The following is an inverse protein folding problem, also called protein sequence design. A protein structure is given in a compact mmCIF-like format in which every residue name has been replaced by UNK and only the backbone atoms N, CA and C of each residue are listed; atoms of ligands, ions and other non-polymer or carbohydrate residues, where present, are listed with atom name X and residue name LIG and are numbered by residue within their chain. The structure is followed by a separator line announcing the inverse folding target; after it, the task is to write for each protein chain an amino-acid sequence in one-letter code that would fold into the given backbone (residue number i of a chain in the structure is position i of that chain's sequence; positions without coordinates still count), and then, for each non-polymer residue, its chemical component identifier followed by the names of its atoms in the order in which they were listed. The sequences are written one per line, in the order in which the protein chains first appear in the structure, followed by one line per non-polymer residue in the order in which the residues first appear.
data_IF_495026184604
#
_entry.id   IF_495026184604
#
_cell.length_a   1.000
_cell.length_b   1.000
_cell.length_c   1.000
_cell.angle_alpha   90.00
_cell.angle_beta   90.00
_cell.angle_gamma   90.00
#
_symmetry.space_group_name_H-M   'P 1'
#
loop_
_entity.id
_entity.type
_entity.pdbx_description
1 polymer ?
#
# COMPACT_ATOMS: atom_id res chain seq x y z
N UNK A 1 -34.80 -3.75 3.43
CA UNK A 1 -34.55 -2.03 2.73
C UNK A 1 -34.46 -2.45 1.59
N UNK A 2 -34.63 -1.57 0.66
CA UNK A 2 -34.79 -1.66 -0.99
C UNK A 2 -34.01 -0.55 -1.55
N UNK A 3 -32.62 -1.29 -2.56
CA UNK A 3 -31.33 -0.87 -2.62
C UNK A 3 -31.56 -1.25 -4.02
N UNK A 4 -30.70 -0.38 -5.04
CA UNK A 4 -30.42 -0.90 -6.35
C UNK A 4 -29.26 -0.41 -6.60
N UNK A 5 -28.81 -2.05 -7.50
CA UNK A 5 -27.51 -2.21 -7.59
C UNK A 5 -26.86 -1.96 -9.07
N UNK A 6 -25.85 -1.39 -9.21
CA UNK A 6 -25.13 -1.20 -10.43
C UNK A 6 -23.90 -2.56 -10.59
N UNK A 7 -24.38 -3.37 -11.28
CA UNK A 7 -23.11 -4.53 -11.09
C UNK A 7 -22.55 -4.45 -12.50
N UNK A 8 -21.28 -4.43 -11.79
CA UNK A 8 -20.08 -4.36 -13.24
C UNK A 8 -20.04 -5.66 -13.82
N UNK A 9 -20.34 -5.54 -15.49
CA UNK A 9 -20.58 -7.19 -15.70
C UNK A 9 -19.08 -7.55 -16.89
N UNK A 10 -18.54 -8.14 -17.41
CA UNK A 10 -17.61 -8.58 -18.17
C UNK A 10 -17.51 -9.77 -18.88
N UNK A 11 -17.55 -10.27 -19.51
CA UNK A 11 -16.64 -11.35 -20.17
C UNK A 11 -15.03 -11.31 -20.90
N UNK A 12 -14.15 -11.46 -20.47
CA UNK A 12 -13.05 -11.48 -21.57
C UNK A 12 -12.48 -12.06 -22.90
N UNK A 13 -13.61 -13.22 -22.73
CA UNK A 13 -13.62 -13.70 -23.74
C UNK A 13 -15.11 -13.47 -25.18
N UNK A 14 -15.78 -13.03 -24.37
CA UNK A 14 -16.95 -12.50 -25.60
C UNK A 14 -17.48 -10.96 -25.84
N UNK A 15 -17.15 -10.27 -24.91
CA UNK A 15 -17.62 -8.88 -24.48
C UNK A 15 -16.23 -7.55 -24.90
N UNK A 16 -17.06 -7.22 -25.90
CA UNK A 16 -16.01 -5.76 -26.43
C UNK A 16 -15.87 -4.73 -25.44
N UNK A 17 -16.68 -4.01 -24.46
CA UNK A 17 -16.64 -3.67 -23.72
C UNK A 17 -16.86 -4.29 -21.67
N UNK A 18 -16.99 -3.43 -20.82
CA UNK A 18 -17.91 -3.95 -19.84
C UNK A 18 -19.02 -3.02 -20.11
N UNK A 19 -19.79 -3.66 -19.36
CA UNK A 19 -21.13 -2.58 -18.89
C UNK A 19 -21.63 -2.83 -17.61
N UNK A 20 -23.03 -2.37 -17.24
CA UNK A 20 -23.33 -2.32 -15.93
C UNK A 20 -25.25 -3.01 -16.12
N UNK A 21 -25.08 -3.97 -15.43
CA UNK A 21 -26.34 -4.34 -14.92
C UNK A 21 -26.78 -3.45 -13.73
N UNK A 22 -28.42 -3.21 -13.79
CA UNK A 22 -29.37 -2.56 -12.65
C UNK A 22 -30.13 -3.55 -11.74
N UNK A 23 -30.30 -3.58 -11.13
CA UNK A 23 -30.94 -4.70 -10.02
C UNK A 23 -31.71 -3.69 -8.76
N UNK A 24 -32.96 -3.78 -8.71
CA UNK A 24 -33.34 -3.68 -7.50
C UNK A 24 -33.66 -4.73 -6.74
N UNK A 25 -33.34 -4.51 -5.44
CA UNK A 25 -33.48 -5.68 -4.62
C UNK A 25 -33.65 -5.62 -3.15
N UNK A 26 -34.82 -6.55 -2.41
CA UNK A 26 -35.05 -6.21 -0.88
C UNK A 26 -33.52 -6.69 -0.13
N UNK A 27 -32.94 -6.00 0.46
CA UNK A 27 -31.96 -6.28 1.62
C UNK A 27 -32.22 -6.66 2.79
N UNK A 28 -31.92 -7.86 3.34
CA UNK A 28 -32.16 -7.79 4.66
C UNK A 28 -30.87 -7.20 5.70
N UNK A 29 -31.41 -6.60 7.03
CA UNK A 29 -30.44 -5.82 7.77
C UNK A 29 -29.33 -6.72 7.93
N UNK A 30 -29.09 -7.93 8.01
CA UNK A 30 -27.94 -8.88 8.33
C UNK A 30 -27.29 -9.13 7.08
N UNK A 31 -27.83 -9.01 5.95
CA UNK A 31 -27.26 -9.37 4.57
C UNK A 31 -25.42 -8.91 4.78
N UNK A 32 -24.47 -9.46 4.06
CA UNK A 32 -23.28 -9.25 3.83
C UNK A 32 -23.26 -9.16 2.43
N UNK A 33 -22.16 -8.07 1.37
CA UNK A 33 -21.85 -8.00 0.25
C UNK A 33 -21.87 -9.38 -0.39
N UNK A 34 -21.52 -10.00 0.44
CA UNK A 34 -21.58 -11.39 -0.18
C UNK A 34 -22.94 -12.25 -0.50
N UNK A 35 -23.86 -11.90 0.26
CA UNK A 35 -25.15 -12.24 0.57
C UNK A 35 -25.97 -11.90 -1.13
N UNK A 36 -25.99 -10.60 -1.32
CA UNK A 36 -26.37 -9.90 -2.67
C UNK A 36 -25.32 -10.64 -3.41
N UNK A 37 -23.82 -10.52 -3.86
CA UNK A 37 -23.39 -11.54 -5.05
C UNK A 37 -23.95 -12.83 -5.39
N UNK A 38 -24.56 -13.73 -4.10
CA UNK A 38 -25.25 -14.48 -4.32
C UNK A 38 -26.69 -14.51 -4.84
N UNK A 39 -27.64 -13.89 -4.70
CA UNK A 39 -28.71 -13.67 -4.68
C UNK A 39 -28.31 -13.27 -6.50
N UNK A 40 -27.61 -12.42 -6.85
CA UNK A 40 -27.24 -11.58 -8.14
C UNK A 40 -27.26 -13.03 -9.28
N UNK A 41 -26.25 -14.22 -8.52
CA UNK A 41 -25.91 -15.32 -9.30
C UNK A 41 -27.21 -16.05 -9.27
N UNK A 42 -27.99 -16.59 -8.12
CA UNK A 42 -28.94 -17.73 -8.17
C UNK A 42 -29.99 -17.30 -8.06
N UNK A 43 -30.17 -15.99 -8.05
CA UNK A 43 -32.21 -15.45 -8.58
C UNK A 43 -32.17 -14.64 -9.81
N UNK A 44 -31.29 -14.09 -9.82
CA UNK A 44 -30.77 -13.02 -11.26
C UNK A 44 -30.60 -13.39 -12.89
N UNK A 45 -28.93 -14.02 -12.27
CA UNK A 45 -28.22 -14.66 -13.60
C UNK A 45 -27.21 -15.27 -13.49
N UNK A 46 -27.67 -16.61 -13.64
CA UNK A 46 -26.80 -17.57 -13.38
C UNK A 46 -25.26 -17.51 -14.24
N UNK A 47 -24.60 -17.20 -14.90
CA UNK A 47 -24.14 -16.56 -15.40
C UNK A 47 -22.66 -16.02 -14.62
N UNK A 48 -23.30 -14.67 -13.78
CA UNK A 48 -22.54 -13.86 -12.94
C UNK A 48 -21.40 -14.70 -12.31
N UNK A 49 -20.46 -14.14 -12.28
CA UNK A 49 -19.03 -14.61 -11.54
C UNK A 49 -18.33 -13.70 -10.51
N UNK A 50 -17.42 -14.51 -9.39
CA UNK A 50 -16.83 -13.82 -8.71
C UNK A 50 -16.66 -15.34 -7.58
N UNK A 51 -15.44 -14.72 -6.73
CA UNK A 51 -14.94 -15.35 -6.17
C UNK A 51 -15.35 -15.57 -4.88
N UNK A 52 -15.49 -16.62 -4.27
CA UNK A 52 -16.00 -17.12 -2.41
C UNK A 52 -15.41 -18.06 -2.01
N UNK A 53 -15.27 -18.24 -0.72
CA UNK A 53 -14.58 -19.25 0.26
C UNK A 53 -15.09 -19.41 1.61
N UNK A 54 -14.20 -19.03 2.74
CA UNK A 54 -14.68 -19.35 3.79
C UNK A 54 -15.88 -18.19 4.54
N UNK A 55 -16.26 -17.41 4.43
CA UNK A 55 -17.32 -16.67 4.35
C UNK A 55 -17.20 -16.27 5.61
N UNK A 56 -15.87 -15.85 6.05
CA UNK A 56 -16.10 -15.27 7.66
C UNK A 56 -14.42 -14.10 7.93
N UNK A 57 -14.72 -13.91 6.76
CA UNK A 57 -13.84 -12.55 6.66
C UNK A 57 -11.93 -13.27 6.57
N UNK A 58 -11.47 -14.72 6.23
CA UNK A 58 -9.81 -14.85 6.56
C UNK A 58 -9.44 -15.29 5.04
N UNK A 59 -10.48 -16.15 4.02
CA UNK A 59 -9.71 -16.29 3.01
C UNK A 59 -8.84 -15.37 2.18
N UNK A 60 -9.33 -14.10 2.11
CA UNK A 60 -9.15 -13.05 1.30
C UNK A 60 -9.53 -12.82 -0.42
N UNK A 61 -10.74 -14.13 -0.72
CA UNK A 61 -10.81 -14.50 -2.05
C UNK A 61 -12.12 -14.07 -2.59
N UNK A 62 -12.55 -12.87 -1.71
CA UNK A 62 -14.12 -12.36 -2.14
C UNK A 62 -14.06 -10.78 -1.70
N UNK A 63 -12.61 -10.22 -2.68
CA UNK A 63 -12.40 -8.56 -1.97
C UNK A 63 -12.67 -8.04 -3.60
N UNK A 64 -13.54 -6.85 -3.09
CA UNK A 64 -14.16 -6.55 -4.22
C UNK A 64 -14.60 -5.05 -4.06
N UNK A 65 -14.53 -3.76 -4.80
CA UNK A 65 -15.28 -2.73 -4.79
C UNK A 65 -17.20 -2.07 -4.63
N UNK A 66 -17.23 -1.68 -3.50
CA UNK A 66 -18.51 -0.36 -3.12
C UNK A 66 -18.00 0.86 -3.33
N UNK A 67 -18.86 0.88 -4.37
CA UNK A 67 -18.68 2.67 -4.60
C UNK A 67 -17.13 3.37 -4.90
N UNK A 68 -16.39 2.35 -5.68
CA UNK A 68 -14.72 2.48 -4.96
C UNK A 68 -13.96 2.36 -3.95
N UNK A 69 -14.72 1.86 -2.93
CA UNK A 69 -13.72 1.34 -1.73
C UNK A 69 -13.92 -0.29 -1.57
N UNK A 70 -12.46 -0.65 -1.44
CA UNK A 70 -12.19 -1.84 -1.79
C UNK A 70 -12.45 -2.82 -0.01
N UNK A 71 -12.95 -3.42 -0.07
CA UNK A 71 -13.52 -4.49 0.69
C UNK A 71 -13.47 -6.25 0.74
N UNK A 72 -13.97 -6.74 1.79
CA UNK A 72 -14.22 -8.23 1.56
C UNK A 72 -15.80 -8.27 1.81
N UNK A 73 -16.16 -9.34 0.71
CA UNK A 73 -17.85 -9.45 0.41
C UNK A 73 -18.09 -9.83 2.07
N UNK A 74 -17.87 -10.84 2.00
CA UNK A 74 -18.04 -11.60 3.41
C UNK A 74 -18.22 -11.22 4.51
N UNK A 75 -17.66 -9.74 4.88
CA UNK A 75 -17.22 -8.84 6.32
C UNK A 75 -18.40 -7.55 5.57
N UNK A 76 -18.28 -7.18 4.97
CA UNK A 76 -18.99 -5.79 4.81
C UNK A 76 -20.53 -6.12 4.58
N UNK A 77 -20.94 -5.55 5.59
CA UNK A 77 -22.71 -5.69 5.70
C UNK A 77 -23.21 -4.49 4.88
N UNK A 78 -24.79 -4.65 4.26
CA UNK A 78 -25.05 -3.90 3.38
C UNK A 78 -25.57 -2.78 4.15
N UNK A 79 -25.88 -2.79 5.19
CA UNK A 79 -26.31 -1.43 6.10
C UNK A 79 -25.80 -0.72 6.11
N UNK A 80 -24.14 -0.88 6.70
CA UNK A 80 -23.10 -0.10 7.02
C UNK A 80 -22.92 0.85 5.06
N UNK A 81 -22.69 -0.26 4.18
CA UNK A 81 -22.91 0.70 2.75
C UNK A 81 -23.62 1.32 2.25
N UNK A 82 -25.21 0.84 3.05
CA UNK A 82 -26.16 1.96 2.75
C UNK A 82 -25.93 3.52 3.39
N UNK A 83 -25.84 3.31 4.58
CA UNK A 83 -25.26 4.23 5.60
C UNK A 83 -24.19 5.35 5.08
N UNK A 84 -23.03 4.49 4.12
CA UNK A 84 -22.20 5.42 3.96
C UNK A 84 -22.63 5.95 2.46
N UNK A 85 -23.21 5.06 1.54
CA UNK A 85 -23.20 5.75 0.16
C UNK A 85 -24.46 5.60 -0.27
N UNK A 86 -25.62 5.60 0.49
CA UNK A 86 -27.21 5.68 0.11
C UNK A 86 -27.45 4.30 -0.45
N UNK A 87 -28.80 4.17 -0.72
CA UNK A 87 -29.74 2.96 -1.36
C UNK A 87 -29.08 3.03 -3.07
N UNK A 88 -28.09 3.55 -3.43
CA UNK A 88 -27.33 2.99 -4.86
C UNK A 88 -26.30 2.88 -4.82
N UNK A 89 -26.10 1.55 -5.01
CA UNK A 89 -24.87 0.98 -4.72
C UNK A 89 -24.33 0.29 -6.39
N UNK A 90 -23.01 0.95 -6.12
CA UNK A 90 -22.02 0.13 -7.33
C UNK A 90 -20.95 -0.78 -6.68
N UNK A 91 -21.10 -2.31 -7.23
CA UNK A 91 -20.45 -3.23 -7.14
C UNK A 91 -19.44 -3.34 -7.95
N UNK A 92 -18.11 -3.42 -7.43
CA UNK A 92 -17.15 -3.27 -9.21
C UNK A 92 -15.42 -4.57 -8.43
N UNK A 93 -15.30 -5.11 -9.67
CA UNK A 93 -14.24 -6.05 -9.30
C UNK A 93 -13.07 -5.39 -8.65
N UNK A 94 -12.38 -5.26 -7.64
CA UNK A 94 -11.40 -4.54 -7.22
C UNK A 94 -10.06 -4.05 -8.06
N UNK A 95 -10.21 -4.71 -9.66
CA UNK A 95 -9.56 -3.57 -10.79
C UNK A 95 -10.25 -3.95 -12.14
N UNK A 96 -10.40 -3.10 -12.53
CA UNK A 96 -11.38 -3.27 -13.90
C UNK A 96 -10.46 -3.44 -15.02
N UNK A 97 -9.12 -2.50 -14.97
CA UNK A 97 -7.96 -3.35 -15.93
C UNK A 97 -7.59 -4.64 -16.11
N UNK A 98 -8.02 -5.39 -14.98
CA UNK A 98 -7.23 -7.17 -14.93
C UNK A 98 -8.60 -8.23 -14.62
N UNK A 99 -9.97 -7.75 -15.22
CA UNK A 99 -11.05 -8.20 -15.40
C UNK A 99 -10.79 -9.43 -16.34
N UNK A 100 -10.84 -10.50 -15.86
CA UNK A 100 -11.16 -11.94 -16.39
C UNK A 100 -12.86 -12.08 -16.76
N UNK A 101 -13.27 -12.12 -15.70
CA UNK A 101 -15.12 -12.27 -15.75
C UNK A 101 -15.78 -11.57 -14.73
N UNK A 102 -16.61 -10.49 -14.71
CA UNK A 102 -17.29 -10.16 -13.57
C UNK A 102 -16.48 -9.35 -12.46
N UNK A 103 -16.72 -10.42 -11.36
CA UNK A 103 -15.96 -9.94 -10.01
C UNK A 103 -14.42 -10.36 -10.19
N UNK A 104 -14.17 -11.44 -10.94
CA UNK A 104 -12.57 -12.40 -11.13
C UNK A 104 -11.50 -11.31 -12.00
N UNK A 105 -10.79 -11.16 -11.34
CA UNK A 105 -9.37 -10.33 -11.87
C UNK A 105 -8.06 -11.57 -11.75
N UNK A 106 -7.58 -10.89 -12.59
CA UNK A 106 -6.00 -12.06 -12.87
C UNK A 106 -5.12 -11.24 -11.55
N UNK A 107 -4.93 -12.51 -10.81
CA UNK A 107 -3.95 -11.67 -9.65
C UNK A 107 -2.08 -12.52 -9.79
N UNK A 108 -2.17 -12.78 -11.05
CA UNK A 108 -0.72 -13.53 -11.54
C UNK A 108 0.41 -12.38 -11.03
N UNK A 109 0.34 -10.75 -11.51
CA UNK A 109 1.13 -10.03 -10.92
C UNK A 109 1.54 -9.43 -9.46
N UNK A 110 0.43 -9.42 -8.96
CA UNK A 110 -0.07 -9.52 -7.32
C UNK A 110 1.30 -10.92 -7.02
N UNK A 111 1.25 -11.99 -7.11
CA UNK A 111 1.77 -13.07 -7.17
C UNK A 111 3.23 -13.15 -7.06
N UNK A 112 3.19 -13.05 -8.30
CA UNK A 112 5.32 -12.58 -8.90
C UNK A 112 5.48 -11.52 -8.00
N UNK A 113 5.05 -10.28 -7.78
CA UNK A 113 5.67 -9.31 -6.62
C UNK A 113 5.63 -9.84 -5.47
N UNK A 114 4.79 -10.19 -4.84
CA UNK A 114 5.35 -11.37 -3.59
C UNK A 114 6.34 -12.76 -3.92
N UNK A 115 6.14 -12.77 -4.14
CA UNK A 115 7.38 -13.70 -4.39
C UNK A 115 8.79 -13.48 -4.45
N UNK A 116 8.65 -12.29 -5.54
CA UNK A 116 10.13 -10.81 -5.25
C UNK A 116 10.38 -11.13 -3.41
N UNK A 117 9.67 -10.90 -2.73
CA UNK A 117 10.51 -10.38 -1.21
C UNK A 117 10.55 -11.50 -0.64
N UNK A 118 11.02 -13.12 -1.73
CA UNK A 118 11.24 -14.23 -0.78
C UNK A 118 10.40 -14.37 0.54
N UNK A 119 9.08 -14.59 0.43
CA UNK A 119 8.09 -14.44 1.58
C UNK A 119 7.66 -15.94 2.60
N UNK A 120 9.87 -16.53 2.91
CA UNK A 120 9.88 -17.67 3.79
C UNK A 120 10.74 -17.73 4.71
N UNK A 121 10.77 -18.17 5.38
CA UNK A 121 12.04 -17.93 6.40
C UNK A 121 13.25 -18.52 6.02
N UNK A 122 14.26 -17.72 6.00
CA UNK A 122 15.50 -18.37 5.41
C UNK A 122 16.73 -18.40 7.47
N UNK A 123 16.82 -19.62 7.66
CA UNK A 123 17.49 -19.14 8.85
C UNK A 123 18.91 -20.98 9.07
N UNK A 124 19.14 -20.87 9.92
CA UNK A 124 20.09 -21.68 9.43
C UNK A 124 19.29 -23.15 10.88
N UNK A 125 18.95 -24.05 10.06
CA UNK A 125 18.23 -24.93 10.52
C UNK A 125 18.41 -26.26 10.82
N UNK A 126 18.88 -27.29 12.16
CA UNK A 126 18.72 -28.20 12.08
C UNK A 126 18.05 -29.15 10.96
N UNK A 127 18.22 -30.07 10.48
CA UNK A 127 17.03 -30.95 10.09
C UNK A 127 16.46 -31.69 10.98
N UNK A 128 16.45 -32.09 12.13
CA UNK A 128 15.92 -32.77 13.12
C UNK A 128 16.07 -31.80 14.51
N UNK A 129 15.83 -31.26 14.92
CA UNK A 129 15.71 -30.08 15.76
C UNK A 129 14.56 -30.85 17.17
N UNK A 130 15.63 -30.97 18.15
CA UNK A 130 15.22 -31.47 19.38
C UNK A 130 14.47 -30.37 19.97
N UNK A 131 14.45 -29.16 19.85
CA UNK A 131 13.31 -27.97 20.24
C UNK A 131 12.69 -26.74 19.36
N UNK A 132 12.31 -26.22 20.01
CA UNK A 132 11.55 -24.92 19.10
C UNK A 132 12.69 -24.00 18.79
N UNK A 133 12.10 -22.94 18.35
CA UNK A 133 13.14 -21.74 18.17
C UNK A 133 11.76 -20.97 19.82
N UNK A 134 13.30 -20.53 20.54
CA UNK A 134 12.70 -19.91 21.56
C UNK A 134 12.57 -18.35 20.94
N UNK A 135 11.83 -17.45 21.56
CA UNK A 135 11.21 -16.00 20.89
C UNK A 135 10.96 -15.27 21.76
N UNK A 136 11.39 -14.25 22.16
CA UNK A 136 10.76 -13.38 23.58
C UNK A 136 9.20 -12.73 23.06
N UNK A 137 8.29 -12.94 24.23
CA UNK A 137 6.91 -11.80 23.17
C UNK A 137 7.24 -10.56 22.54
N UNK A 138 7.92 -10.01 22.98
CA UNK A 138 8.56 -8.50 22.49
C UNK A 138 9.24 -8.47 20.97
N UNK A 139 9.23 -9.65 20.97
CA UNK A 139 9.71 -9.89 19.21
C UNK A 139 8.87 -10.43 18.56
N UNK A 140 7.95 -11.36 19.18
CA UNK A 140 6.52 -11.79 18.29
C UNK A 140 5.93 -11.38 17.63
N UNK A 141 5.81 -10.04 18.67
CA UNK A 141 5.05 -8.95 18.82
C UNK A 141 4.82 -7.87 17.73
N UNK A 142 6.44 -7.80 17.40
CA UNK A 142 6.85 -6.88 16.37
C UNK A 142 5.87 -7.97 14.92
N UNK A 143 5.53 -8.94 14.93
CA UNK A 143 5.36 -9.59 13.64
C UNK A 143 3.68 -9.62 13.82
N UNK A 144 3.08 -9.50 14.82
CA UNK A 144 1.05 -10.13 14.58
C UNK A 144 0.85 -9.28 13.85
N UNK A 145 0.82 -7.99 13.76
CA UNK A 145 0.52 -7.14 12.57
C UNK A 145 0.37 -6.99 11.39
N UNK A 146 1.87 -7.66 11.07
CA UNK A 146 2.24 -8.06 9.55
C UNK A 146 1.27 -9.58 9.09
N UNK A 147 1.39 -10.23 10.11
CA UNK A 147 1.32 -12.07 10.05
C UNK A 147 0.10 -12.10 9.69
N UNK A 148 -1.06 -11.19 10.11
CA UNK A 148 -2.39 -11.38 10.37
C UNK A 148 -3.00 -11.10 8.44
N UNK A 149 -1.86 -10.35 7.90
CA UNK A 149 -2.15 -10.22 6.17
C UNK A 149 -3.00 -12.02 5.29
N UNK A 150 -3.84 -11.61 5.27
CA UNK A 150 -4.55 -12.90 4.48
C UNK A 150 -4.50 -12.55 2.68
N UNK A 151 -3.56 -11.98 2.07
CA UNK A 151 -3.25 -11.82 0.90
C UNK A 151 -4.58 -11.40 0.08
N UNK A 152 -5.74 -10.55 0.55
CA UNK A 152 -6.89 -10.45 -0.25
C UNK A 152 -6.67 -9.80 -1.45
N UNK A 153 -5.33 -8.11 -1.33
CA UNK A 153 -4.87 -7.88 -2.72
C UNK A 153 -5.36 -6.63 -2.28
N UNK A 154 -6.54 -6.22 -1.19
CA UNK A 154 -7.43 -4.71 -1.05
C UNK A 154 -6.40 -3.61 -1.13
N UNK A 155 -5.48 -3.56 -0.63
CA UNK A 155 -4.35 -2.70 -0.22
C UNK A 155 -3.64 -2.70 -1.44
N UNK A 156 -3.10 -3.56 -2.16
CA UNK A 156 -2.74 -3.60 -4.18
C UNK A 156 -3.23 -3.07 -4.83
N UNK A 157 -4.52 -3.46 -4.67
CA UNK A 157 -5.71 -2.83 -5.81
C UNK A 157 -6.28 -1.43 -5.65
N UNK A 158 -5.89 -0.75 -4.31
CA UNK A 158 -6.18 0.30 -3.95
C UNK A 158 -4.85 1.58 -4.33
N UNK A 159 -4.06 1.09 -4.09
CA UNK A 159 -2.89 1.68 -4.42
C UNK A 159 -2.60 2.81 -5.63
N UNK A 160 -2.86 3.60 -5.73
CA UNK A 160 -2.62 4.51 -7.41
C UNK A 160 -1.16 4.58 -7.78
N UNK A 161 -0.25 4.06 -7.05
CA UNK A 161 0.71 3.89 -7.42
C UNK A 161 1.05 2.40 -8.44
N UNK A 162 0.56 1.64 -7.76
CA UNK A 162 0.55 0.42 -8.45
C UNK A 162 -0.41 0.26 -10.15
N UNK A 163 -1.01 1.45 -9.75
CA UNK A 163 -2.47 0.97 -10.98
C UNK A 163 -0.94 2.35 -11.91
N UNK A 164 -0.22 3.10 -12.24
CA UNK A 164 0.58 3.68 -12.89
C UNK A 164 1.82 3.48 -13.17
N UNK A 165 2.41 2.90 -12.26
CA UNK A 165 3.76 2.20 -12.04
C UNK A 165 3.62 0.30 -12.16
N UNK A 166 3.70 0.02 -13.05
CA UNK A 166 3.93 -1.87 -13.22
C UNK A 166 4.98 -2.22 -12.48
N UNK A 167 6.07 -1.89 -11.88
CA UNK A 167 6.99 -2.50 -11.74
C UNK A 167 7.02 -2.01 -10.06
N UNK A 168 6.38 -0.99 -9.46
CA UNK A 168 6.10 -1.06 -8.02
C UNK A 168 5.36 -2.39 -7.29
N UNK A 169 6.22 -2.58 -6.04
CA UNK A 169 6.27 -4.14 -5.72
C UNK A 169 4.48 -3.87 -5.22
N UNK A 170 4.11 -3.14 -4.72
CA UNK A 170 2.91 -2.55 -4.08
C UNK A 170 2.71 -3.11 -2.15
N UNK A 171 1.96 -2.54 -1.66
CA UNK A 171 1.86 -2.40 -0.16
C UNK A 171 1.75 -4.09 0.53
N UNK A 172 0.83 -5.10 -0.26
CA UNK A 172 0.72 -6.23 0.23
C UNK A 172 2.33 -7.10 0.44
N UNK A 173 2.91 -6.59 -0.86
CA UNK A 173 4.53 -7.32 -1.11
C UNK A 173 5.96 -6.51 -0.17
N UNK A 174 5.43 -5.25 0.52
CA UNK A 174 6.13 -5.06 1.39
C UNK A 174 5.72 -5.25 2.92
N UNK A 175 4.39 -4.87 3.23
CA UNK A 175 3.89 -5.82 4.16
C UNK A 175 4.25 -7.21 4.66
N UNK A 176 4.80 -8.22 3.69
CA UNK A 176 5.52 -9.43 4.02
C UNK A 176 6.77 -9.62 3.70
N UNK A 177 7.57 -8.24 3.13
CA UNK A 177 8.69 -8.04 3.17
C UNK A 177 9.29 -7.92 5.06
N UNK A 178 8.21 -6.55 5.52
CA UNK A 178 8.75 -6.72 6.72
C UNK A 178 8.66 -7.61 7.59
N UNK A 179 7.32 -8.63 7.67
CA UNK A 179 7.09 -9.38 8.38
C UNK A 179 8.42 -10.19 8.55
N UNK A 180 9.14 -10.44 7.50
CA UNK A 180 10.84 -11.25 7.41
C UNK A 180 11.94 -10.38 7.94
N UNK A 181 11.97 -9.15 7.17
CA UNK A 181 12.55 -8.28 7.88
C UNK A 181 12.88 -7.83 9.75
N UNK A 182 11.66 -7.94 10.30
CA UNK A 182 11.32 -7.84 11.88
C UNK A 182 11.51 -8.92 12.01
N UNK A 183 11.76 -10.28 12.15
CA UNK A 183 11.57 -11.75 12.74
C UNK A 183 13.18 -11.81 12.90
N UNK A 184 13.36 -12.04 13.91
CA UNK A 184 14.45 -12.04 14.45
C UNK A 184 15.44 -13.88 14.32
N UNK A 185 14.27 -14.75 13.79
CA UNK A 185 14.57 -15.55 13.54
C UNK A 185 15.37 -16.22 11.74
N UNK A 186 15.38 -14.77 10.99
CA UNK A 186 15.31 -14.50 9.58
C UNK A 186 17.06 -14.20 9.46
N UNK A 187 17.80 -14.94 8.65
CA UNK A 187 18.96 -14.87 8.46
C UNK A 187 18.76 -13.49 6.73
N UNK A 188 17.65 -13.83 6.21
CA UNK A 188 18.00 -13.03 4.82
C UNK A 188 17.72 -11.55 4.85
N UNK A 189 17.43 -10.95 6.05
CA UNK A 189 17.08 -9.50 6.28
C UNK A 189 17.90 -8.26 5.28
N UNK A 190 18.92 -8.42 5.28
CA UNK A 190 19.74 -7.48 4.19
C UNK A 190 19.53 -7.52 2.86
N UNK A 191 19.17 -8.59 2.09
CA UNK A 191 18.91 -9.42 1.00
C UNK A 191 17.88 -9.02 0.47
N UNK A 192 17.04 -9.02 1.45
CA UNK A 192 15.03 -8.47 1.26
C UNK A 192 15.09 -6.67 1.20
N UNK A 193 15.74 -6.32 2.04
CA UNK A 193 16.52 -5.05 2.06
C UNK A 193 16.87 -4.43 1.05
N UNK A 194 17.59 -5.07 0.33
CA UNK A 194 18.30 -4.63 -0.72
C UNK A 194 17.12 -4.70 -2.25
N UNK A 195 16.27 -5.71 -2.45
CA UNK A 195 15.42 -6.15 -3.22
C UNK A 195 13.97 -4.68 -2.95
N UNK A 196 13.97 -4.15 -2.03
CA UNK A 196 12.95 -3.28 -1.93
C UNK A 196 13.44 -1.91 -1.54
N UNK A 197 15.07 -1.79 -1.68
CA UNK A 197 15.55 -0.39 -1.79
C UNK A 197 15.55 0.22 -3.85
N UNK A 198 15.71 -0.98 -4.67
CA UNK A 198 15.58 -0.03 -6.04
C UNK A 198 14.65 0.51 -6.25
N UNK A 199 15.12 1.88 -7.02
CA UNK A 199 14.05 2.66 -7.21
C UNK A 199 13.05 2.23 -8.21
N UNK A 200 12.23 2.70 -8.27
CA UNK A 200 10.87 2.73 -9.43
C UNK A 200 10.10 1.04 -8.66
N UNK A 201 10.35 0.51 -8.77
CA UNK A 201 10.23 -1.07 -7.72
C UNK A 201 9.83 -1.29 -6.07
N UNK A 202 10.94 -0.49 -5.48
CA UNK A 202 10.73 -0.63 -4.09
C UNK A 202 10.13 0.74 -3.37
N UNK A 203 10.68 0.63 -2.21
CA UNK A 203 9.93 1.33 -0.72
C UNK A 203 9.68 3.14 -1.62
N UNK A 204 10.90 3.63 -2.43
CA UNK A 204 10.70 4.78 -2.58
C UNK A 204 10.03 5.66 -3.61
N UNK A 205 9.02 4.71 -4.01
CA UNK A 205 7.95 5.09 -5.19
C UNK A 205 6.41 5.56 -4.47
N UNK A 206 6.38 5.18 -3.04
CA UNK A 206 5.24 5.04 -2.38
C UNK A 206 4.83 6.48 -1.84
N UNK A 207 4.09 7.28 -2.47
CA UNK A 207 4.02 8.50 -2.33
C UNK A 207 2.75 8.76 -0.94
N UNK A 208 2.70 8.01 -0.36
CA UNK A 208 2.32 7.67 1.04
C UNK A 208 0.86 8.31 1.00
N UNK A 209 0.11 7.79 0.36
CA UNK A 209 -1.35 8.31 0.31
C UNK A 209 -2.66 7.71 0.68
N UNK A 210 -1.73 6.82 1.94
CA UNK A 210 -2.51 5.61 3.10
C UNK A 210 -3.48 4.84 2.69
N UNK A 211 -3.70 4.67 1.44
CA UNK A 211 -5.09 4.23 0.74
C UNK A 211 -5.27 2.92 0.92
N UNK A 212 -3.85 2.21 0.89
CA UNK A 212 -3.79 1.05 1.48
C UNK A 212 -3.67 0.30 2.84
N UNK A 213 -3.60 1.29 3.78
CA UNK A 213 -4.37 1.28 5.20
C UNK A 213 -5.87 1.66 5.51
N UNK A 214 -6.39 2.29 4.73
CA UNK A 214 -7.75 2.23 4.92
C UNK A 214 -8.13 1.42 4.29
N UNK A 215 -8.01 0.60 2.93
CA UNK A 215 -7.95 -0.39 1.87
C UNK A 215 -8.52 -1.90 2.61
N UNK A 216 -7.87 -1.54 4.00
CA UNK A 216 -7.15 -3.21 4.17
C UNK A 216 -8.59 -3.39 5.42
N UNK A 217 -9.20 -4.57 5.43
CA UNK A 217 -10.16 -5.16 5.70
C UNK A 217 -9.52 -5.84 7.46
N UNK A 218 -8.86 -6.32 7.51
CA UNK A 218 -7.80 -6.97 8.46
C UNK A 218 -7.24 -5.45 9.74
N UNK A 219 -7.29 -4.29 9.07
CA UNK A 219 -7.11 -3.23 9.85
C UNK A 219 -5.61 -2.83 10.07
N UNK A 220 -4.87 -3.63 9.01
CA UNK A 220 -3.03 -3.68 9.15
C UNK A 220 -2.59 -2.31 8.62
N UNK A 221 -1.53 -1.82 8.63
CA UNK A 221 -1.14 -0.29 8.31
C UNK A 221 0.33 -1.04 7.70
N UNK A 222 -0.17 -1.19 5.89
CA UNK A 222 0.72 -1.30 5.27
C UNK A 222 1.86 0.03 4.98
N UNK A 223 1.10 1.15 5.32
CA UNK A 223 2.32 2.65 4.83
C UNK A 223 3.14 2.53 5.94
N UNK A 224 2.84 1.94 7.16
CA UNK A 224 3.78 1.64 8.40
C UNK A 224 4.76 1.31 7.70
N UNK A 225 4.36 -0.21 7.73
CA UNK A 225 5.19 -1.16 7.19
C UNK A 225 6.40 -0.73 6.48
N UNK A 226 6.01 -0.18 5.06
CA UNK A 226 6.70 0.71 3.99
C UNK A 226 7.83 1.70 4.86
N UNK A 227 6.84 2.57 5.88
CA UNK A 227 7.91 3.69 6.49
C UNK A 227 8.76 2.69 6.87
N UNK A 228 8.86 1.19 7.92
CA UNK A 228 9.94 0.80 8.87
C UNK A 228 11.08 0.52 7.83
N UNK A 229 10.35 -0.38 6.70
CA UNK A 229 11.62 -0.69 5.98
C UNK A 229 12.55 0.40 5.23
N UNK A 230 11.55 1.45 4.55
CA UNK A 230 12.59 2.56 5.12
C UNK A 230 13.61 3.28 5.50
N UNK A 231 13.20 3.02 6.56
CA UNK A 231 14.18 3.43 8.16
C UNK A 231 15.37 1.95 8.10
N UNK A 232 15.04 0.73 7.91
CA UNK A 232 16.17 -0.32 8.16
C UNK A 232 16.80 -0.58 7.19
N UNK A 233 16.65 -0.04 5.56
CA UNK A 233 17.46 0.24 4.37
C UNK A 233 18.68 0.94 5.15
N UNK A 234 18.31 2.18 5.84
CA UNK A 234 19.58 2.93 6.14
C UNK A 234 20.13 2.30 7.49
N UNK A 235 19.41 1.62 8.38
CA UNK A 235 19.80 0.95 9.79
C UNK A 235 20.83 0.03 9.47
N UNK A 236 20.50 -0.34 8.31
CA UNK A 236 21.25 -1.87 7.92
C UNK A 236 22.35 -1.27 6.93
N UNK A 237 22.50 -0.31 6.61
CA UNK A 237 23.22 -0.13 5.65
C UNK A 237 23.25 -0.51 4.56
N UNK A 238 22.21 -0.75 3.93
CA UNK A 238 22.07 -0.97 2.20
C UNK A 238 21.36 0.13 1.59
N UNK A 239 21.19 0.99 2.05
CA UNK A 239 21.07 2.54 1.58
C UNK A 239 22.40 3.13 1.07
N UNK A 240 21.80 2.70 -0.87
CA UNK A 240 22.67 3.35 -1.61
C UNK A 240 22.97 5.23 -1.97
N UNK A 241 23.48 5.33 -2.12
CA UNK A 241 23.58 7.09 -1.98
C UNK A 241 22.89 7.38 -3.90
N UNK A 242 22.04 7.82 -3.70
CA UNK A 242 20.77 8.05 -4.98
C UNK A 242 19.76 9.33 -4.97
N UNK A 243 18.98 9.44 -5.89
CA UNK A 243 18.71 10.64 -5.52
C UNK A 243 16.74 10.51 -4.91
N UNK A 244 16.84 9.63 -4.65
CA UNK A 244 16.19 9.86 -3.57
C UNK A 244 16.71 9.22 -1.66
N UNK A 245 17.52 8.67 -1.92
CA UNK A 245 18.03 8.43 -0.37
C UNK A 245 18.62 10.26 0.17
N UNK A 246 19.04 10.39 -1.12
CA UNK A 246 19.80 12.13 -0.97
C UNK A 246 18.67 12.50 -0.61
N UNK A 247 17.46 12.83 -1.41
CA UNK A 247 15.96 13.61 -1.11
C UNK A 247 15.75 13.56 0.40
N UNK A 248 15.53 12.27 1.20
CA UNK A 248 15.18 11.72 2.78
C UNK A 248 16.37 12.44 3.48
N UNK A 249 17.90 12.11 3.26
CA UNK A 249 18.82 13.02 4.10
C UNK A 249 18.85 14.64 4.01
N UNK A 250 18.81 14.93 2.41
CA UNK A 250 18.31 16.23 2.34
C UNK A 250 17.42 16.90 3.01
N UNK A 251 15.90 16.39 3.11
CA UNK A 251 14.45 17.17 3.90
C UNK A 251 15.30 17.04 5.55
N UNK A 252 15.80 15.66 6.08
CA UNK A 252 16.05 16.15 7.39
C UNK A 252 17.20 17.28 7.75
N UNK A 253 18.24 17.20 6.97
CA UNK A 253 19.11 18.30 6.59
C UNK A 253 18.39 19.69 6.98
N UNK A 254 17.39 19.88 5.99
CA UNK A 254 16.90 21.09 5.86
C UNK A 254 15.87 21.44 6.72
N UNK A 255 15.33 20.36 7.67
CA UNK A 255 14.43 20.63 8.75
C UNK A 255 14.87 21.13 10.18
N UNK A 256 16.42 20.34 10.12
CA UNK A 256 17.32 20.85 10.96
C UNK A 256 18.28 22.12 11.35
N UNK A 257 18.23 22.18 10.15
CA UNK A 257 18.96 23.67 9.33
C UNK A 257 18.11 25.21 10.01
N UNK A 258 17.02 25.15 9.22
CA UNK A 258 15.69 26.09 9.40
C UNK A 258 14.46 26.03 10.21
N UNK A 259 14.73 24.26 10.69
CA UNK A 259 12.67 24.10 10.81
C UNK A 259 11.50 24.49 9.78
N UNK A 260 11.88 24.26 8.52
CA UNK A 260 11.46 24.37 7.38
C UNK A 260 11.76 23.84 6.48
N UNK A 261 11.04 23.59 5.34
CA UNK A 261 11.38 23.00 3.75
C UNK A 261 12.51 23.82 3.43
N UNK A 262 13.74 23.67 3.04
CA UNK A 262 14.42 24.82 1.72
C UNK A 262 14.10 23.77 0.62
N UNK A 263 13.09 24.16 -0.33
CA UNK A 263 12.80 23.40 -1.45
C UNK A 263 13.80 23.27 -2.54
N UNK A 264 14.21 24.60 -3.16
CA UNK A 264 15.69 24.83 -3.79
C UNK A 264 16.65 23.88 -3.48
N UNK A 265 17.45 23.59 -1.97
CA UNK A 265 18.48 23.31 -1.39
C UNK A 265 18.24 22.29 -1.79
N UNK A 266 17.08 21.12 -1.59
CA UNK A 266 15.98 20.18 -1.61
C UNK A 266 16.87 19.72 -3.04
N UNK A 267 16.23 20.37 -4.22
CA UNK A 267 16.08 19.60 -5.35
C UNK A 267 17.56 19.52 -5.80
N UNK A 268 18.68 20.51 -5.12
CA UNK A 268 20.15 20.89 -5.60
C UNK A 268 20.73 19.73 -5.22
N UNK A 269 20.63 19.22 -3.68
CA UNK A 269 21.14 17.87 -2.82
C UNK A 269 20.69 16.38 -3.19
N UNK A 270 19.32 16.69 -3.52
CA UNK A 270 19.00 15.18 -4.11
C UNK A 270 19.81 14.91 -5.42
N UNK A 271 19.43 15.61 -6.58
CA UNK A 271 19.69 15.77 -8.33
C UNK A 271 21.04 16.17 -8.74
N UNK A 272 21.90 17.22 -7.61
CA UNK A 272 23.23 17.12 -7.52
C UNK A 272 23.29 18.17 -9.19
N UNK A 273 24.35 17.49 -10.15
CA UNK A 273 23.82 18.20 -11.52
C UNK A 273 22.80 18.44 -12.06
N UNK A 274 21.85 16.88 -11.95
CA UNK A 274 20.58 16.99 -12.45
C UNK A 274 19.61 18.13 -12.16
N UNK A 275 20.20 18.89 -11.11
CA UNK A 275 19.12 20.11 -11.03
C UNK A 275 19.13 21.26 -12.44
N UNK A 276 20.01 21.35 -13.28
CA UNK A 276 20.59 22.24 -13.96
C UNK A 276 18.76 22.17 -15.27
N UNK A 277 18.35 20.99 -15.09
CA UNK A 277 17.07 20.57 -15.99
C UNK A 277 15.93 21.24 -15.39
N UNK A 278 15.96 21.66 -14.25
CA UNK A 278 14.60 22.54 -13.76
C UNK A 278 15.35 24.29 -13.31
N UNK A 279 15.91 24.66 -14.10
CA UNK A 279 16.67 26.06 -14.43
C UNK A 279 15.09 26.54 -15.19
N UNK A 280 14.53 26.36 -16.13
CA UNK A 280 13.56 27.29 -17.11
C UNK A 280 12.64 27.50 -15.47
N UNK A 281 11.77 26.25 -15.12
CA UNK A 281 11.15 26.51 -14.31
C UNK A 281 11.54 27.37 -12.99
N UNK A 282 12.56 27.23 -12.42
CA UNK A 282 13.23 28.03 -11.47
C UNK A 282 13.16 29.38 -11.69
N UNK A 283 13.63 29.74 -12.70
CA UNK A 283 13.59 31.39 -13.28
C UNK A 283 12.30 31.81 -13.43
N UNK A 284 11.14 30.92 -13.66
CA UNK A 284 9.65 31.69 -13.60
C UNK A 284 9.50 31.51 -12.22
N UNK A 285 9.51 30.47 -11.39
CA UNK A 285 8.92 30.48 -10.41
C UNK A 285 10.05 31.71 -9.68
N UNK A 286 11.26 31.87 -9.23
CA UNK A 286 12.09 33.01 -9.04
C UNK A 286 10.72 34.37 -9.31
N UNK A 287 10.92 34.94 -10.72
CA UNK A 287 10.32 36.03 -11.17
C UNK A 287 8.63 36.35 -10.76
N UNK A 288 8.17 34.97 -10.11
CA UNK A 288 6.77 35.36 -9.51
C UNK A 288 6.97 35.16 -7.56
N UNK A 289 8.24 35.33 -7.36
CA UNK A 289 8.61 35.81 -6.04
C UNK A 289 8.42 33.76 -5.38
N UNK A 290 8.12 33.05 -5.99
CA UNK A 290 8.02 31.93 -5.32
C UNK A 290 9.16 31.04 -4.85
N UNK A 291 10.49 31.49 -4.89
CA UNK A 291 11.88 30.72 -4.80
C UNK A 291 12.69 31.42 -3.86
N UNK A 292 12.84 31.20 -2.87
CA UNK A 292 13.66 32.11 -1.26
C UNK A 292 15.43 31.49 -1.79
N UNK A 293 15.59 32.69 -2.35
CA UNK A 293 17.49 32.71 -2.28
C UNK A 293 18.21 31.41 -1.08
N UNK A 294 18.71 30.92 -1.35
CA UNK A 294 19.59 30.65 0.11
C UNK A 294 20.31 31.32 1.12
N UNK A 295 20.75 32.20 0.84
CA UNK A 295 20.89 32.92 1.83
C UNK A 295 19.44 33.41 2.34
N UNK A 296 18.81 33.97 2.21
CA UNK A 296 17.72 34.45 2.92
C UNK A 296 16.61 33.89 3.08
N UNK A 297 17.27 32.22 3.30
CA UNK A 297 16.37 31.48 3.81
C UNK A 297 15.60 31.29 5.28
N UNK A 298 14.24 31.53 5.34
CA UNK A 298 13.59 32.03 6.78
C UNK A 298 14.00 30.58 7.21
N UNK A 299 13.90 30.98 9.06
CA UNK A 299 14.28 30.27 10.19
C UNK A 299 12.51 30.04 10.76
N UNK A 300 12.44 29.01 11.11
CA UNK A 300 11.22 28.70 12.20
C UNK A 300 11.44 29.48 13.65
N UNK A 301 10.54 29.89 14.02
CA UNK A 301 10.33 30.82 15.69
C UNK A 301 10.85 29.72 16.39
N UNK A 302 10.26 28.23 16.26
CA UNK A 302 10.35 27.61 17.53
C UNK A 302 11.87 26.17 16.75
N UNK A 303 13.19 26.67 15.77
CA UNK A 303 14.43 25.76 15.64
C UNK A 303 14.45 25.22 16.57
N UNK A 304 15.02 25.54 18.02
CA UNK A 304 15.39 24.68 18.95
C UNK A 304 14.50 23.69 19.44
N UNK A 305 13.28 23.80 19.62
CA UNK A 305 12.43 22.79 19.60
C UNK A 305 12.21 21.50 18.74
N UNK A 306 11.88 22.46 17.77
CA UNK A 306 12.23 21.27 16.16
C UNK A 306 13.67 20.50 16.42
N UNK A 307 14.90 20.96 16.04
CA UNK A 307 15.89 20.38 16.19
C UNK A 307 15.58 19.17 17.17
N UNK A 308 15.76 19.33 18.58
CA UNK A 308 15.69 18.46 19.67
C UNK A 308 14.18 17.26 19.04
N UNK A 309 13.26 17.44 18.73
CA UNK A 309 12.10 16.61 18.24
C UNK A 309 12.72 16.32 17.30
N UNK A 310 13.95 16.60 15.87
CA UNK A 310 14.61 15.84 15.22
C UNK A 310 15.49 15.01 15.48
N UNK A 311 16.19 15.17 16.85
CA UNK A 311 17.36 14.58 17.61
C UNK A 311 16.24 13.29 18.23
N UNK A 312 15.24 13.18 18.80
CA UNK A 312 14.60 12.43 19.70
C UNK A 312 13.84 11.49 18.68
N UNK A 313 12.94 11.94 17.39
CA UNK A 313 12.46 10.96 16.41
C UNK A 313 13.50 10.53 15.11
N UNK A 314 14.67 10.96 15.29
CA UNK A 314 15.72 10.02 14.06
C UNK A 314 16.20 8.92 14.81
N UNK A 315 15.11 8.16 14.56
CA UNK A 315 16.01 6.43 14.97
C UNK A 315 17.15 5.64 13.95
N UNK A 316 17.69 6.77 12.90
CA UNK A 316 18.80 6.30 12.19
C UNK A 316 19.63 7.37 11.90
N UNK A 317 21.27 6.78 11.65
CA UNK A 317 22.12 7.30 11.35
C UNK A 317 22.12 7.33 10.13
N UNK A 318 22.24 8.20 9.28
CA UNK A 318 22.02 8.87 7.85
C UNK A 318 23.60 8.61 7.21
#
# INVERSE_FOLDING_TARGET
MKVTLKVFRFNAETDYLPHYDTIEMSIDPRDVVLDVLNRIKWEHDGSFTYRRSCRHGICGSCAVKVNGRSTLACKERMVDMIELFGNELTIEPVSKKRVIKDMVVDKADFWKKYETVKPWLEAKIDEHPTMENIIPPEEAEKLEESDYCIQCGCCYYACPVVEVNEEYLGPAAFEKAYRFTADVRDYAKKERLEIVDILGQGVWDCVKCYECAQACPKHIDPIGKITKLHNQIFEEGVAKSNVATRHAVGFKKSIEKHGILDEGHLVAYSEGIGVLKHVPEALEMFKKGKIVMPWNMPKSKNLDEIKKLVKISSTVKF
#
